data_IF_732604540376
#
_entry.id   IF_732604540376
#
_cell.length_a   1.000
_cell.length_b   1.000
_cell.length_c   1.000
_cell.angle_alpha   90.00
_cell.angle_beta   90.00
_cell.angle_gamma   90.00
#
_symmetry.space_group_name_H-M   'P 1'
#
loop_
_entity.id
_entity.type
_entity.pdbx_description
1 polymer ?
#
# COMPACT_ATOMS: atom_id res chain seq x y z
N UNK A 1 -36.28 -8.56 5.78
CA UNK A 1 -34.20 -9.40 5.46
C UNK A 1 -33.86 -8.05 4.16
N UNK A 2 -33.29 -7.78 4.51
CA UNK A 2 -32.30 -7.02 3.27
C UNK A 2 -31.44 -7.74 2.82
N UNK A 3 -31.07 -7.74 1.78
CA UNK A 3 -30.27 -7.65 0.51
C UNK A 3 -28.38 -7.55 1.04
N UNK A 4 -27.64 -8.22 1.30
CA UNK A 4 -26.55 -7.81 1.58
C UNK A 4 -25.89 -6.93 0.52
N UNK A 5 -26.41 -6.74 -0.61
CA UNK A 5 -25.88 -6.25 -1.82
C UNK A 5 -26.47 -5.11 -2.26
N UNK A 6 -26.98 -3.74 -1.02
CA UNK A 6 -27.99 -2.84 -1.30
C UNK A 6 -26.35 -1.82 -2.13
N UNK A 7 -26.08 -1.59 -2.98
CA UNK A 7 -24.60 -1.33 -3.34
C UNK A 7 -25.36 0.50 -3.52
N UNK A 8 -24.11 1.47 -2.09
CA UNK A 8 -24.17 2.89 -2.11
C UNK A 8 -23.87 3.53 -3.11
N UNK A 9 -25.37 4.02 -3.72
CA UNK A 9 -25.60 4.95 -4.45
C UNK A 9 -24.24 5.98 -4.40
N UNK A 10 -23.97 6.92 -3.49
CA UNK A 10 -22.81 7.61 -3.27
C UNK A 10 -21.28 7.22 -3.77
N UNK A 11 -20.87 5.77 -3.43
CA UNK A 11 -20.08 5.32 -4.17
C UNK A 11 -19.56 5.05 -5.39
N UNK A 12 -20.85 5.01 -6.22
CA UNK A 12 -21.08 5.29 -7.57
C UNK A 12 -20.63 6.42 -8.51
N UNK A 13 -21.09 7.86 -8.02
CA UNK A 13 -20.41 8.71 -8.23
C UNK A 13 -18.96 9.11 -8.30
N UNK A 14 -18.78 8.84 -7.07
CA UNK A 14 -17.18 9.29 -7.23
C UNK A 14 -16.49 8.01 -8.39
N UNK A 15 -16.48 6.84 -8.21
CA UNK A 15 -16.16 6.03 -9.06
C UNK A 15 -16.24 6.56 -10.56
N UNK A 16 -17.46 7.11 -10.88
CA UNK A 16 -17.44 7.76 -12.37
C UNK A 16 -16.76 9.17 -12.81
N UNK A 17 -16.11 9.56 -11.62
CA UNK A 17 -15.67 11.10 -11.45
C UNK A 17 -14.13 10.62 -12.01
N UNK A 18 -13.60 9.66 -11.72
CA UNK A 18 -12.32 9.35 -11.89
C UNK A 18 -11.71 8.61 -13.10
N UNK A 19 -12.68 7.48 -12.77
CA UNK A 19 -12.50 6.30 -13.92
C UNK A 19 -13.38 5.73 -15.28
N UNK A 20 -13.10 5.63 -15.69
CA UNK A 20 -13.82 4.73 -16.80
C UNK A 20 -13.90 3.48 -16.51
N UNK A 21 -14.78 2.88 -15.75
CA UNK A 21 -15.21 1.36 -15.99
C UNK A 21 -15.52 0.95 -17.02
N UNK A 22 -14.10 0.38 -17.74
CA UNK A 22 -14.20 -0.18 -19.33
C UNK A 22 -13.78 -1.46 -18.21
N UNK A 23 -14.42 -2.55 -18.50
CA UNK A 23 -14.04 -4.10 -18.75
C UNK A 23 -14.11 -4.09 -20.03
N UNK A 24 -13.26 -4.86 -20.76
CA UNK A 24 -12.71 -5.34 -21.77
C UNK A 24 -11.16 -5.27 -22.29
N UNK A 25 -10.56 -5.60 -22.27
CA UNK A 25 -8.96 -6.12 -22.67
C UNK A 25 -9.04 -7.65 -23.32
N UNK A 26 -8.72 -8.18 -24.12
CA UNK A 26 -8.53 -9.90 -24.39
C UNK A 26 -7.73 -10.62 -23.68
N UNK A 27 -6.77 -8.90 -22.56
CA UNK A 27 -5.94 -9.82 -21.97
C UNK A 27 -6.05 -10.02 -21.03
N UNK A 28 -7.83 -9.59 -20.43
CA UNK A 28 -8.15 -9.51 -19.02
C UNK A 28 -9.69 -10.36 -18.84
N UNK A 29 -9.86 -11.32 -18.56
CA UNK A 29 -10.88 -12.50 -18.66
C UNK A 29 -12.24 -11.34 -18.24
N UNK A 30 -12.79 -12.04 -18.51
CA UNK A 30 -14.49 -11.46 -18.67
C UNK A 30 -14.66 -11.43 -16.95
N UNK A 31 -14.36 -11.78 -16.25
CA UNK A 31 -14.46 -12.17 -14.61
C UNK A 31 -13.52 -11.20 -13.91
N UNK A 32 -12.78 -10.61 -14.15
CA UNK A 32 -11.79 -9.59 -13.74
C UNK A 32 -11.75 -8.24 -13.89
N UNK A 33 -11.70 -7.52 -12.54
CA UNK A 33 -11.87 -6.10 -12.05
C UNK A 33 -10.89 -5.56 -12.88
N UNK A 34 -11.02 -4.89 -13.55
CA UNK A 34 -9.90 -3.98 -15.01
C UNK A 34 -10.05 -2.21 -14.65
N UNK A 35 -9.19 -2.00 -14.14
CA UNK A 35 -9.50 -0.52 -13.70
C UNK A 35 -8.51 0.50 -14.93
N UNK A 36 -8.85 0.89 -15.94
CA UNK A 36 -8.30 1.75 -16.70
C UNK A 36 -8.02 3.34 -16.07
N UNK A 37 -6.72 3.87 -16.23
CA UNK A 37 -6.14 5.30 -16.09
C UNK A 37 -6.70 5.65 -17.08
N UNK A 38 -7.24 7.47 -16.87
CA UNK A 38 -7.76 7.71 -18.12
C UNK A 38 -6.17 8.34 -18.78
N UNK A 39 -6.02 7.67 -20.26
CA UNK A 39 -4.55 8.37 -20.82
C UNK A 39 -3.41 6.92 -21.09
N UNK A 40 -3.70 5.45 -21.18
CA UNK A 40 -3.30 4.14 -21.49
C UNK A 40 -1.86 4.35 -21.78
N UNK A 41 -0.94 4.97 -20.64
CA UNK A 41 0.44 4.49 -19.82
C UNK A 41 0.23 3.09 -18.71
N UNK A 42 -0.21 3.94 -17.65
CA UNK A 42 -0.59 2.72 -16.78
C UNK A 42 -1.45 2.43 -16.52
N UNK A 43 -1.78 1.16 -16.29
CA UNK A 43 -3.17 0.54 -15.58
C UNK A 43 -3.36 -0.29 -14.63
N UNK A 44 -3.81 -0.83 -13.46
CA UNK A 44 -4.06 -1.89 -12.63
C UNK A 44 -3.77 -3.34 -13.47
N UNK A 45 -4.32 -3.08 -15.11
CA UNK A 45 -4.40 -4.11 -16.03
C UNK A 45 -2.85 -4.51 -16.30
N UNK A 46 -2.27 -3.85 -16.36
CA UNK A 46 -1.41 -3.50 -17.35
C UNK A 46 -0.41 -3.50 -16.54
N UNK A 47 0.05 -3.37 -15.25
CA UNK A 47 1.33 -4.03 -14.19
C UNK A 47 1.87 -2.75 -13.60
N UNK A 48 1.28 -2.56 -12.48
CA UNK A 48 2.27 -2.36 -11.27
C UNK A 48 1.87 -3.00 -9.96
N UNK A 49 3.00 -3.55 -9.24
CA UNK A 49 2.95 -4.61 -8.02
C UNK A 49 1.25 -4.77 -6.87
N UNK A 50 0.19 -4.27 -7.74
CA UNK A 50 -1.07 -4.35 -7.67
C UNK A 50 -1.90 -5.14 -8.53
N UNK A 51 -1.43 -5.78 -9.84
CA UNK A 51 -2.67 -6.59 -10.66
C UNK A 51 -3.96 -6.55 -10.85
N UNK A 52 -4.70 -6.89 -11.79
CA UNK A 52 -6.51 -6.97 -11.44
C UNK A 52 -6.95 -7.31 -10.67
N UNK A 53 -7.90 -7.27 -10.05
CA UNK A 53 -8.46 -8.12 -8.91
C UNK A 53 -9.72 -9.22 -9.70
N UNK A 54 -8.90 -10.61 -9.47
CA UNK A 54 -9.46 -11.42 -10.09
C UNK A 54 -10.64 -12.64 -9.66
N UNK A 55 -11.59 -12.57 -9.76
CA UNK A 55 -12.92 -13.94 -9.64
C UNK A 55 -12.15 -14.95 -9.43
N UNK A 56 -11.77 -15.75 -8.06
CA UNK A 56 -12.02 -17.05 -7.78
C UNK A 56 -12.61 -17.69 -7.87
N UNK A 57 -13.20 -19.36 -8.20
CA UNK A 57 -14.61 -19.82 -8.25
C UNK A 57 -14.31 -20.81 -6.52
N UNK A 58 -13.28 -20.49 -5.73
CA UNK A 58 -13.18 -21.44 -4.79
C UNK A 58 -13.64 -20.35 -3.36
N UNK A 59 -13.63 -18.78 -3.58
CA UNK A 59 -14.18 -18.04 -2.86
C UNK A 59 -13.30 -17.49 -1.57
N UNK A 60 -11.68 -18.17 -2.35
CA UNK A 60 -10.70 -17.50 -0.97
C UNK A 60 -10.36 -16.20 -1.87
N UNK A 61 -9.85 -15.36 -0.57
CA UNK A 61 -9.86 -13.90 -1.23
C UNK A 61 -8.20 -13.75 -1.40
N UNK A 62 -7.49 -14.43 -0.93
CA UNK A 62 -5.84 -14.56 -1.20
C UNK A 62 -5.54 -14.70 -2.60
N UNK A 63 -6.11 -15.79 -3.08
CA UNK A 63 -6.37 -16.27 -4.59
C UNK A 63 -6.38 -15.46 -5.41
N UNK A 64 -7.41 -14.16 -5.56
CA UNK A 64 -7.63 -13.19 -6.21
C UNK A 64 -6.56 -12.19 -6.34
N UNK A 65 -5.99 -12.25 -5.35
CA UNK A 65 -4.52 -11.16 -4.97
C UNK A 65 -3.13 -11.76 -5.85
N UNK A 66 -3.10 -13.22 -5.69
CA UNK A 66 -2.03 -14.05 -6.36
C UNK A 66 -2.29 -13.84 -7.72
N UNK A 67 -3.23 -14.45 -8.10
CA UNK A 67 -3.89 -14.41 -9.37
C UNK A 67 -3.50 -13.05 -10.68
N UNK A 68 -4.14 -12.27 -9.57
CA UNK A 68 -3.41 -10.67 -10.22
C UNK A 68 -2.32 -10.17 -10.71
N UNK A 69 -1.31 -10.46 -9.24
CA UNK A 69 -0.22 -10.22 -9.39
C UNK A 69 0.80 -11.17 -10.50
N UNK A 70 0.12 -12.18 -10.60
CA UNK A 70 0.61 -13.19 -11.91
C UNK A 70 0.80 -12.73 -12.88
N UNK A 71 0.06 -12.15 -13.77
CA UNK A 71 -0.57 -11.63 -14.72
C UNK A 71 0.60 -11.22 -15.16
N UNK A 72 1.23 -9.96 -14.95
CA UNK A 72 2.86 -9.19 -15.41
C UNK A 72 3.49 -10.01 -15.15
N UNK A 73 3.88 -11.21 -14.34
CA UNK A 73 4.76 -12.30 -14.46
C UNK A 73 4.81 -13.38 -15.93
N UNK A 74 4.03 -13.51 -15.74
CA UNK A 74 3.37 -14.07 -16.88
C UNK A 74 3.38 -13.57 -18.48
N UNK A 75 2.97 -12.72 -18.33
CA UNK A 75 2.92 -11.89 -19.75
C UNK A 75 3.68 -10.79 -20.30
N UNK A 76 4.80 -10.18 -18.94
CA UNK A 76 6.06 -9.84 -19.30
C UNK A 76 5.40 -8.12 -19.84
N UNK A 77 4.51 -7.44 -18.90
CA UNK A 77 4.02 -6.64 -19.36
C UNK A 77 4.99 -4.97 -19.75
N UNK A 78 5.69 -4.57 -19.01
CA UNK A 78 6.58 -3.93 -18.78
C UNK A 78 7.89 -4.20 -18.45
N UNK A 79 8.46 -4.95 -18.56
CA UNK A 79 9.80 -5.59 -17.97
C UNK A 79 10.03 -4.81 -16.73
N UNK A 80 9.43 -4.58 -15.30
CA UNK A 80 9.38 -4.39 -14.17
C UNK A 80 8.72 -4.99 -13.08
N UNK A 81 8.19 -6.19 -13.26
CA UNK A 81 7.44 -7.50 -12.73
C UNK A 81 7.69 -8.99 -13.51
N UNK A 82 7.95 -9.52 -12.88
CA UNK A 82 8.65 -11.30 -12.87
C UNK A 82 9.77 -11.57 -13.48
N UNK A 83 9.61 -12.04 -14.43
CA UNK A 83 10.48 -12.95 -15.12
C UNK A 83 10.75 -11.99 -16.36
N UNK A 84 11.93 -11.63 -16.72
CA UNK A 84 12.43 -10.65 -17.79
C UNK A 84 12.61 -9.36 -17.51
N UNK A 85 12.33 -8.93 -15.80
CA UNK A 85 12.49 -7.26 -15.51
C UNK A 85 14.09 -7.17 -15.82
N UNK A 86 13.86 -5.67 -15.90
CA UNK A 86 15.45 -5.34 -15.49
C UNK A 86 16.23 -5.73 -14.41
N UNK A 87 17.49 -6.25 -15.05
CA UNK A 87 18.74 -6.91 -14.10
C UNK A 87 19.50 -5.56 -13.09
N UNK A 88 19.94 -5.86 -11.96
CA UNK A 88 20.71 -5.17 -11.37
C UNK A 88 22.06 -4.97 -11.86
N UNK A 89 23.07 -4.13 -11.49
CA UNK A 89 24.36 -3.78 -11.92
C UNK A 89 25.09 -5.39 -12.20
N UNK A 90 24.53 -6.29 -11.68
CA UNK A 90 25.88 -7.42 -11.95
C UNK A 90 24.70 -8.71 -13.16
N UNK A 91 23.84 -7.97 -13.63
CA UNK A 91 22.70 -8.74 -14.53
C UNK A 91 22.02 -9.96 -14.24
N UNK A 92 21.95 -9.67 -12.46
CA UNK A 92 21.21 -10.74 -11.81
C UNK A 92 19.27 -9.74 -12.31
N UNK A 93 18.48 -10.74 -11.87
CA UNK A 93 17.10 -10.20 -12.04
C UNK A 93 16.96 -10.65 -10.61
N UNK A 94 16.64 -9.82 -9.71
CA UNK A 94 16.09 -9.78 -8.34
C UNK A 94 14.31 -9.30 -8.27
N UNK A 95 13.57 -10.31 -7.55
CA UNK A 95 11.94 -9.59 -7.44
C UNK A 95 11.67 -9.90 -5.88
N UNK A 96 11.05 -8.56 -5.32
CA UNK A 96 10.37 -8.87 -4.63
C UNK A 96 8.55 -9.04 -4.44
N UNK A 97 8.48 -9.49 -3.68
CA UNK A 97 6.73 -9.82 -3.36
C UNK A 97 6.29 -9.92 -1.94
N UNK A 98 5.25 -9.28 -1.59
CA UNK A 98 4.48 -9.65 -0.18
C UNK A 98 2.47 -9.90 -0.58
N UNK A 99 2.26 -10.79 -0.11
CA UNK A 99 0.89 -11.74 0.26
C UNK A 99 0.33 -12.07 1.32
N UNK A 100 -0.80 -11.30 1.74
CA UNK A 100 -1.17 -11.26 3.09
C UNK A 100 -2.56 -11.89 3.23
N UNK A 101 -2.91 -13.41 3.32
CA UNK A 101 -4.74 -13.30 3.74
C UNK A 101 -5.34 -12.93 4.95
N UNK A 102 -6.30 -12.14 4.54
CA UNK A 102 -7.34 -11.13 5.49
C UNK A 102 -6.69 -9.85 5.59
N UNK A 103 -7.07 -9.34 6.93
CA UNK A 103 -6.93 -7.53 7.15
C UNK A 103 -5.54 -7.43 7.66
N UNK A 104 -4.90 -6.86 7.48
CA UNK A 104 -3.36 -6.27 7.47
C UNK A 104 -3.35 -5.26 8.32
N UNK A 105 -2.75 -5.11 9.46
CA UNK A 105 -2.93 -3.36 10.14
C UNK A 105 -1.12 -3.17 9.74
N UNK A 106 -1.29 -2.05 9.92
CA UNK A 106 0.24 -1.17 9.97
C UNK A 106 1.17 -1.86 11.07
N UNK A 107 0.77 -2.32 11.80
CA UNK A 107 2.44 -3.57 12.56
C UNK A 107 2.94 -4.67 11.29
N UNK A 108 2.16 -5.09 11.04
CA UNK A 108 3.14 -6.37 9.79
C UNK A 108 3.96 -5.34 9.04
N UNK A 109 3.78 -3.77 8.82
CA UNK A 109 4.30 -3.25 7.91
C UNK A 109 5.49 -2.57 8.02
N UNK A 110 6.62 -2.81 7.65
CA UNK A 110 7.57 -1.69 7.60
C UNK A 110 7.45 -0.15 7.52
N UNK A 111 8.27 0.67 8.25
CA UNK A 111 7.99 1.62 7.98
C UNK A 111 6.20 2.59 8.11
N UNK A 112 5.41 1.93 8.87
CA UNK A 112 4.00 2.30 9.24
C UNK A 112 4.06 2.50 10.92
N UNK A 113 3.82 0.65 11.08
CA UNK A 113 3.60 0.35 12.68
C UNK A 113 5.18 0.50 13.37
N UNK A 114 6.34 0.34 12.86
CA UNK A 114 7.59 0.07 13.07
C UNK A 114 8.80 0.91 11.82
N UNK A 115 9.37 1.18 12.68
CA UNK A 115 11.25 1.87 11.37
C UNK A 115 12.16 2.06 12.18
N UNK A 116 13.07 1.17 11.93
CA UNK A 116 14.46 1.44 12.82
C UNK A 116 15.91 1.68 11.37
N UNK A 117 16.48 2.51 11.51
CA UNK A 117 17.60 3.32 11.11
C UNK A 117 19.22 3.59 12.25
N UNK A 118 20.24 2.88 11.92
CA UNK A 118 21.06 3.01 12.75
C UNK A 118 22.15 4.23 12.90
N UNK A 119 21.56 4.73 11.62
CA UNK A 119 22.39 6.54 11.60
C UNK A 119 21.58 7.23 11.96
N UNK A 120 20.47 6.66 12.62
CA UNK A 120 19.35 8.25 12.94
C UNK A 120 18.52 7.72 14.35
N UNK A 121 17.81 6.71 13.98
CA UNK A 121 16.70 6.01 15.13
C UNK A 121 15.61 5.21 14.55
N UNK A 122 14.61 5.07 16.04
CA UNK A 122 13.72 4.39 15.93
C UNK A 122 12.45 4.93 16.07
N UNK A 123 11.14 4.61 15.28
CA UNK A 123 10.60 4.88 15.66
C UNK A 123 8.96 3.56 15.99
N UNK A 124 8.30 3.61 16.79
CA UNK A 124 7.10 2.82 16.56
C UNK A 124 5.59 3.41 17.47
N UNK A 125 4.69 2.42 16.87
CA UNK A 125 3.60 2.80 16.99
C UNK A 125 2.20 1.96 17.48
N UNK A 126 1.19 2.41 17.47
CA UNK A 126 0.26 1.97 17.93
C UNK A 126 -1.25 2.65 17.85
N UNK A 127 -2.27 1.84 17.50
CA UNK A 127 -3.67 2.93 17.61
C UNK A 127 -4.54 2.13 16.44
N UNK A 128 -5.31 2.67 15.60
CA UNK A 128 -6.17 2.59 14.71
C UNK A 128 -5.19 2.27 13.58
N UNK A 129 -4.58 0.96 13.28
CA UNK A 129 -3.68 0.46 11.94
C UNK A 129 -4.28 0.94 10.49
N UNK A 130 -5.59 0.53 10.77
CA UNK A 130 -5.88 1.16 9.07
C UNK A 130 -5.54 2.47 8.85
N UNK A 131 -6.01 3.54 9.70
CA UNK A 131 -5.40 4.92 9.66
C UNK A 131 -3.89 5.15 9.55
N UNK A 132 -3.82 4.38 10.75
CA UNK A 132 -1.79 4.74 10.58
C UNK A 132 -1.05 4.24 9.06
N UNK A 133 -1.51 3.03 8.94
CA UNK A 133 -0.84 3.12 7.55
C UNK A 133 -0.68 3.29 6.47
N UNK A 134 -1.79 4.23 6.34
CA UNK A 134 -1.98 5.34 5.26
C UNK A 134 -1.13 6.44 5.53
N UNK A 135 -0.36 6.50 6.10
CA UNK A 135 0.41 7.89 6.59
C UNK A 135 2.29 7.54 6.64
N UNK A 136 2.75 6.15 6.38
CA UNK A 136 3.82 5.71 7.30
C UNK A 136 4.47 6.29 7.78
N UNK A 137 3.83 6.15 8.93
CA UNK A 137 4.52 7.41 10.20
C UNK A 137 5.81 7.20 10.60
N UNK A 138 6.10 5.87 10.74
CA UNK A 138 7.63 5.53 11.33
C UNK A 138 8.58 5.80 10.54
N UNK A 139 8.35 5.68 9.37
CA UNK A 139 9.37 5.90 8.52
C UNK A 139 9.55 7.65 8.15
N UNK A 140 8.48 7.82 8.48
CA UNK A 140 8.10 9.90 8.62
C UNK A 140 9.11 10.12 9.94
N UNK A 141 8.83 9.50 11.28
CA UNK A 141 9.39 10.03 12.39
C UNK A 141 11.07 9.86 12.13
N UNK A 142 11.65 9.06 11.80
CA UNK A 142 12.97 8.76 12.16
C UNK A 142 13.39 9.81 10.28
N UNK A 143 13.03 9.75 9.09
CA UNK A 143 13.03 10.53 8.56
C UNK A 143 13.35 12.37 9.17
N UNK A 144 12.51 12.82 10.28
CA UNK A 144 12.10 13.95 10.77
C UNK A 144 13.35 13.99 11.65
N UNK A 145 14.31 12.36 12.40
CA UNK A 145 15.43 12.25 12.82
C UNK A 145 16.56 13.04 11.90
N UNK A 146 16.56 12.50 10.51
CA UNK A 146 17.39 12.73 9.57
C UNK A 146 17.56 14.34 9.16
N UNK A 147 16.30 15.16 9.24
CA UNK A 147 16.53 16.18 9.02
C UNK A 147 17.02 17.26 10.55
N UNK A 148 17.07 16.54 11.45
CA UNK A 148 17.74 16.71 12.44
C UNK A 148 16.75 18.02 13.94
N UNK A 149 15.20 17.16 13.35
CA UNK A 149 14.56 17.57 14.94
C UNK A 149 14.62 16.53 15.86
N UNK A 150 14.00 17.12 17.05
CA UNK A 150 14.38 16.03 18.23
C UNK A 150 13.48 15.13 17.65
N UNK A 151 13.52 14.50 19.14
CA UNK A 151 12.85 12.55 18.67
C UNK A 151 10.82 13.70 19.36
N UNK A 152 10.81 14.19 20.14
CA UNK A 152 9.22 15.10 19.98
C UNK A 152 8.56 15.63 19.13
N UNK A 153 9.70 16.57 18.93
CA UNK A 153 8.72 17.18 17.39
C UNK A 153 8.76 16.20 15.85
N UNK A 154 9.72 15.19 15.66
CA UNK A 154 9.25 13.92 14.96
C UNK A 154 8.34 13.31 15.11
N UNK A 155 8.08 13.23 16.52
CA UNK A 155 6.81 12.53 17.11
C UNK A 155 5.47 12.97 16.80
N UNK A 156 5.50 14.39 17.35
CA UNK A 156 4.82 15.57 16.74
C UNK A 156 4.32 15.58 15.43
N UNK A 157 5.31 15.75 14.52
CA UNK A 157 5.12 16.24 13.14
C UNK A 157 4.63 14.78 12.05
N UNK A 158 5.06 13.55 13.01
CA UNK A 158 4.48 11.88 12.11
C UNK A 158 2.72 11.93 12.49
N UNK A 159 2.41 12.50 13.74
CA UNK A 159 0.77 12.29 14.37
C UNK A 159 0.13 13.43 13.38
N UNK A 160 0.97 14.45 13.66
CA UNK A 160 -0.16 15.87 12.70
C UNK A 160 -0.49 15.37 11.39
N UNK A 161 0.43 14.90 10.67
CA UNK A 161 -0.69 14.48 9.66
C UNK A 161 -1.61 13.20 9.68
N UNK A 162 -1.42 12.32 10.49
CA UNK A 162 -2.81 11.80 10.72
C UNK A 162 -4.22 12.65 11.26
N UNK A 163 -3.49 12.95 12.23
CA UNK A 163 -4.63 14.21 13.20
C UNK A 163 -5.11 15.34 12.32
N UNK A 164 -4.47 15.66 11.21
CA UNK A 164 -4.99 16.45 10.17
C UNK A 164 -6.22 16.11 9.16
N UNK A 165 -6.29 14.88 8.89
CA UNK A 165 -7.21 14.25 8.05
C UNK A 165 -8.36 13.40 8.78
N UNK A 166 -7.54 12.89 10.01
CA UNK A 166 -8.48 12.17 10.74
C UNK A 166 -8.51 12.62 12.27
N UNK A 167 -9.57 13.60 12.89
CA UNK A 167 -9.13 14.25 14.30
C UNK A 167 -9.30 13.52 15.28
N UNK A 168 -10.50 12.57 15.10
CA UNK A 168 -10.99 11.66 16.20
C UNK A 168 -10.08 10.36 15.87
N UNK A 169 -9.18 10.15 15.14
CA UNK A 169 -8.39 8.92 15.34
C UNK A 169 -7.88 8.83 17.09
N UNK A 170 -7.45 7.41 17.11
CA UNK A 170 -6.49 6.92 18.06
C UNK A 170 -5.37 6.41 17.67
N UNK A 171 -4.51 7.32 17.78
CA UNK A 171 -2.98 6.90 17.29
C UNK A 171 -1.24 7.73 18.21
N UNK A 172 -0.56 6.67 18.52
CA UNK A 172 0.71 7.20 19.65
C UNK A 172 1.91 6.68 18.98
N UNK A 173 2.98 7.11 19.24
CA UNK A 173 4.26 6.94 18.80
C UNK A 173 5.33 7.20 19.51
N UNK A 174 6.29 6.16 19.79
CA UNK A 174 7.33 6.77 20.34
C UNK A 174 8.92 6.73 19.51
N UNK A 175 9.46 7.79 19.55
CA UNK A 175 10.39 8.06 18.81
C UNK A 175 11.68 7.64 19.63
N UNK A 176 12.75 7.76 19.08
CA UNK A 176 14.05 7.08 19.85
C UNK A 176 15.37 7.49 18.99
N UNK A 177 16.42 8.13 19.17
CA UNK A 177 17.37 8.72 18.14
C UNK A 177 18.58 7.59 18.46
N UNK A 178 19.37 8.07 17.84
CA UNK A 178 20.79 7.04 17.68
C UNK A 178 21.51 7.36 19.22
N UNK A 179 21.30 8.59 19.78
CA UNK A 179 22.21 9.14 21.01
C UNK A 179 21.51 8.91 22.12
N UNK A 180 20.23 8.32 21.97
CA UNK A 180 19.47 7.27 23.64
C UNK A 180 18.47 8.18 23.61
N UNK A 181 18.02 9.77 23.03
CA UNK A 181 16.89 10.32 23.21
C UNK A 181 15.71 10.37 22.66
N UNK A 182 14.75 9.86 23.50
CA UNK A 182 13.83 10.00 22.97
C UNK A 182 12.60 11.08 23.33
N UNK A 183 11.21 11.05 22.70
CA UNK A 183 9.72 11.57 22.71
C UNK A 183 8.96 10.39 21.96
N UNK A 184 7.68 11.33 22.68
CA UNK A 184 6.27 10.58 21.93
C UNK A 184 5.33 11.84 22.49
#
# INVERSE_FOLDING_TARGET
MNDPYEYDSKLSEVLKYYFSTQVFDERCPSHNICIMAKNQGDSVCMGDSGGPLMLTENGKTSVIVEKGCSVCEEFQCDQSVGYGSHPDENGDVTLDAMIYDGRVSDSALPSCGGYADNDFGAAVLTGDGDVILRFAPAFNAVRYLEEGKSSVDAAKLALEKIYKKFPNNMAAIVVANKDGDFGN
#
